data_IF_232015168320
#
_entry.id   IF_232015168320
#
_cell.length_a   1.000
_cell.length_b   1.000
_cell.length_c   1.000
_cell.angle_alpha   90.00
_cell.angle_beta   90.00
_cell.angle_gamma   90.00
#
_symmetry.space_group_name_H-M   'P 1'
#
loop_
_entity.id
_entity.type
_entity.pdbx_description
1 polymer ?
#
# COMPACT_ATOMS: atom_id res chain seq x y z
N UNK A 1 17.00 -29.91 -31.74
CA UNK A 1 15.89 -28.53 -31.98
C UNK A 1 14.74 -28.71 -31.21
N UNK A 2 14.12 -29.96 -30.85
CA UNK A 2 12.90 -30.40 -29.82
C UNK A 2 13.59 -29.67 -28.06
N UNK A 3 14.68 -30.12 -28.22
CA UNK A 3 15.17 -30.11 -26.69
C UNK A 3 15.63 -28.87 -26.48
N UNK A 4 16.05 -27.53 -27.40
CA UNK A 4 16.22 -26.85 -27.15
C UNK A 4 15.00 -25.46 -27.18
N UNK A 5 14.02 -26.04 -27.76
CA UNK A 5 12.40 -25.49 -27.47
C UNK A 5 11.91 -25.82 -26.53
N UNK A 6 12.22 -26.71 -25.85
CA UNK A 6 11.96 -27.26 -24.03
C UNK A 6 12.64 -26.54 -23.31
N UNK A 7 13.94 -26.54 -23.35
CA UNK A 7 14.90 -25.39 -22.60
C UNK A 7 14.24 -24.11 -22.27
N UNK A 8 13.99 -23.16 -23.71
CA UNK A 8 13.23 -22.41 -23.85
C UNK A 8 12.31 -22.04 -23.26
N UNK A 9 11.31 -23.08 -23.20
CA UNK A 9 9.98 -22.95 -22.49
C UNK A 9 10.12 -23.07 -21.08
N UNK A 10 10.90 -23.78 -20.79
CA UNK A 10 11.00 -23.93 -19.30
C UNK A 10 12.21 -23.05 -18.61
N UNK A 11 12.64 -22.15 -19.42
CA UNK A 11 13.06 -20.94 -18.91
C UNK A 11 12.34 -19.53 -18.97
N UNK A 12 11.57 -19.69 -19.78
CA UNK A 12 10.13 -18.77 -19.87
C UNK A 12 9.67 -18.59 -18.96
N UNK A 13 8.94 -20.44 -18.11
CA UNK A 13 7.81 -20.61 -17.51
C UNK A 13 8.52 -20.00 -15.98
N UNK A 14 9.80 -20.35 -15.66
CA UNK A 14 10.55 -19.82 -14.62
C UNK A 14 10.45 -18.63 -14.65
N UNK A 15 10.93 -17.52 -15.80
CA UNK A 15 10.85 -16.13 -15.77
C UNK A 15 9.71 -15.73 -15.29
N UNK A 16 8.47 -16.38 -16.25
CA UNK A 16 6.80 -15.70 -16.26
C UNK A 16 6.84 -15.82 -14.35
N UNK A 17 6.70 -17.05 -13.87
CA UNK A 17 6.59 -17.24 -12.55
C UNK A 17 7.60 -16.33 -11.22
N UNK A 18 8.62 -16.22 -11.64
CA UNK A 18 9.27 -14.88 -11.07
C UNK A 18 8.41 -13.50 -11.39
N UNK A 19 7.73 -12.90 -12.43
CA UNK A 19 7.39 -11.88 -12.46
C UNK A 19 5.90 -11.77 -11.86
N UNK A 20 5.14 -12.91 -11.45
CA UNK A 20 4.11 -13.09 -10.30
C UNK A 20 4.13 -12.75 -9.12
N UNK A 21 5.32 -12.15 -8.73
CA UNK A 21 5.86 -11.28 -7.52
C UNK A 21 6.09 -10.32 -7.84
N UNK A 22 4.95 -9.19 -8.50
CA UNK A 22 4.71 -7.76 -8.59
C UNK A 22 4.09 -8.11 -7.26
N UNK A 23 5.13 -7.01 -6.37
CA UNK A 23 4.45 -6.82 -5.11
C UNK A 23 3.00 -5.87 -5.38
N UNK A 24 2.25 -6.89 -4.33
CA UNK A 24 1.35 -5.76 -3.78
C UNK A 24 1.64 -4.70 -3.12
N UNK A 25 1.98 -3.39 -3.39
CA UNK A 25 1.83 -3.05 -2.40
C UNK A 25 0.84 -2.84 -1.36
N UNK A 26 0.88 -3.71 -0.62
CA UNK A 26 -0.45 -3.93 0.74
C UNK A 26 -0.03 -2.41 0.89
N UNK A 27 -1.20 -1.72 0.92
CA UNK A 27 -0.84 -0.50 1.03
C UNK A 27 -1.13 -0.47 2.96
N UNK A 28 -0.90 -1.14 3.84
CA UNK A 28 -1.28 -1.86 4.89
C UNK A 28 -1.76 -0.74 5.41
N UNK A 29 -1.89 0.54 5.59
CA UNK A 29 -2.09 2.08 5.73
C UNK A 29 -4.26 1.51 5.45
N UNK A 30 -3.87 1.67 4.29
CA UNK A 30 -5.60 1.29 4.37
C UNK A 30 -6.51 0.43 4.28
N UNK A 31 -5.92 -0.79 4.91
CA UNK A 31 -6.56 -2.08 5.02
C UNK A 31 -6.90 -1.88 6.95
N UNK A 32 -6.25 -0.83 7.50
CA UNK A 32 -6.76 -0.42 8.81
C UNK A 32 -7.67 0.88 9.25
N UNK A 33 -8.63 0.35 9.96
CA UNK A 33 -10.20 0.95 9.74
C UNK A 33 -10.39 1.66 11.15
N UNK A 34 -8.82 1.26 11.96
CA UNK A 34 -9.23 1.88 13.98
C UNK A 34 -7.81 2.87 13.86
N UNK A 35 -7.62 3.85 14.42
CA UNK A 35 -7.28 5.05 14.81
C UNK A 35 -5.45 4.84 15.02
N UNK A 36 -6.42 3.79 16.26
CA UNK A 36 -4.95 3.58 17.52
C UNK A 36 -4.06 2.61 16.73
N UNK A 37 -4.40 1.70 15.82
CA UNK A 37 -3.62 0.81 14.85
C UNK A 37 -2.96 1.79 13.61
N UNK A 38 -3.57 2.20 13.03
CA UNK A 38 -2.96 2.84 12.08
C UNK A 38 -1.82 4.05 12.50
N UNK A 39 -2.08 4.60 13.48
CA UNK A 39 -1.07 5.61 14.09
C UNK A 39 0.57 4.19 14.93
N UNK A 40 -0.04 2.83 14.61
CA UNK A 40 1.49 2.18 14.94
C UNK A 40 1.66 1.23 14.19
N UNK A 41 0.91 1.49 12.49
CA UNK A 41 1.80 0.78 11.45
C UNK A 41 2.66 2.00 10.75
N UNK A 42 3.65 1.34 9.82
CA UNK A 42 4.46 1.66 8.73
C UNK A 42 4.12 0.77 7.68
N UNK A 43 4.01 1.62 6.64
CA UNK A 43 4.19 0.69 5.27
C UNK A 43 5.35 -0.32 4.94
N UNK A 44 5.35 -1.26 4.35
CA UNK A 44 6.54 -2.18 3.84
C UNK A 44 7.75 -1.33 3.42
N UNK A 45 7.54 -0.07 3.03
CA UNK A 45 8.66 0.98 2.58
C UNK A 45 8.77 2.11 3.67
N UNK A 46 8.71 2.07 4.21
CA UNK A 46 9.05 2.82 5.73
C UNK A 46 8.33 4.33 6.14
N UNK A 47 7.25 3.91 5.31
CA UNK A 47 6.27 5.51 5.18
C UNK A 47 5.82 5.03 6.70
N UNK A 48 5.21 6.40 7.23
CA UNK A 48 4.28 6.08 8.29
C UNK A 48 2.56 6.14 7.55
N UNK A 49 2.07 5.55 8.45
CA UNK A 49 1.01 5.67 8.48
C UNK A 49 0.27 6.86 8.84
N UNK A 50 -0.78 7.73 8.03
CA UNK A 50 -1.83 8.61 8.74
C UNK A 50 -2.93 8.32 9.14
N UNK A 51 -3.58 8.94 10.13
CA UNK A 51 -5.30 8.95 10.15
C UNK A 51 -5.91 10.53 9.12
N UNK A 52 -6.64 10.04 8.41
CA UNK A 52 -7.48 10.91 8.07
C UNK A 52 -9.20 10.99 8.18
N UNK A 53 -9.02 12.08 9.02
CA UNK A 53 -10.76 12.56 9.18
C UNK A 53 -11.25 13.37 8.34
N UNK A 54 -12.87 13.40 7.96
CA UNK A 54 -13.45 14.48 7.23
C UNK A 54 -14.51 14.20 8.16
N UNK A 55 -15.98 14.93 7.46
CA UNK A 55 -16.60 15.37 8.32
C UNK A 55 -17.98 14.77 7.28
N UNK A 56 -17.62 14.33 6.06
CA UNK A 56 -18.50 13.70 5.08
C UNK A 56 -18.56 12.50 4.90
N UNK A 57 -17.42 11.75 5.15
CA UNK A 57 -17.16 10.42 4.63
C UNK A 57 -16.24 9.73 6.09
N UNK A 58 -16.46 8.98 6.20
CA UNK A 58 -15.88 7.97 7.46
C UNK A 58 -14.35 8.27 7.44
N UNK A 59 -13.50 8.10 8.76
CA UNK A 59 -12.25 8.37 9.01
C UNK A 59 -11.44 7.26 8.70
N UNK A 60 -10.32 7.34 7.95
CA UNK A 60 -9.85 6.08 7.20
C UNK A 60 -7.85 6.33 7.66
N UNK A 61 -7.21 5.23 7.56
CA UNK A 61 -6.13 5.19 7.53
C UNK A 61 -5.17 5.16 5.85
N UNK A 62 -4.54 6.33 5.60
CA UNK A 62 -3.85 6.36 4.21
C UNK A 62 -2.15 6.57 5.01
N UNK A 63 -0.98 6.41 3.65
CA UNK A 63 0.13 6.84 3.58
C UNK A 63 0.44 8.20 3.46
N UNK A 64 1.25 8.89 3.49
CA UNK A 64 1.31 10.25 3.35
C UNK A 64 1.35 10.17 2.23
N UNK A 65 1.60 9.69 1.39
CA UNK A 65 1.88 10.22 -0.28
C UNK A 65 0.54 9.68 -0.82
N UNK A 66 -0.23 9.38 -0.12
CA UNK A 66 -2.03 9.67 -0.23
C UNK A 66 -2.51 10.45 0.36
N UNK A 67 -2.52 11.08 1.38
CA UNK A 67 -2.95 12.01 2.27
C UNK A 67 -2.57 13.24 1.35
N UNK A 68 -1.19 13.54 1.15
CA UNK A 68 -0.90 14.64 -0.01
C UNK A 68 -1.60 14.72 -1.33
N UNK A 69 -2.54 13.87 -1.48
CA UNK A 69 -3.30 13.99 -2.71
C UNK A 69 -4.58 14.29 -2.24
N UNK A 70 -5.14 14.43 -0.74
CA UNK A 70 -6.32 14.54 -0.41
C UNK A 70 -6.66 16.35 0.00
N UNK A 71 -7.54 16.98 -0.67
CA UNK A 71 -7.95 18.11 -0.34
C UNK A 71 -7.97 18.48 1.11
N UNK A 72 -6.91 19.75 1.65
CA UNK A 72 -6.50 19.51 3.19
C UNK A 72 -7.64 20.37 3.60
N UNK A 73 -8.50 20.72 2.69
CA UNK A 73 -9.98 21.26 3.56
C UNK A 73 -11.34 20.45 3.85
N UNK A 74 -10.92 19.60 3.28
CA UNK A 74 -11.94 17.84 3.61
C UNK A 74 -11.73 17.13 4.31
N UNK A 75 -10.43 16.93 4.29
CA UNK A 75 -9.90 15.89 5.02
C UNK A 75 -8.29 16.52 5.73
N UNK A 76 -8.57 16.30 7.08
CA UNK A 76 -7.58 16.78 8.10
C UNK A 76 -6.82 14.86 8.83
N UNK A 77 -5.70 15.58 7.80
CA UNK A 77 -4.62 13.80 8.30
C UNK A 77 -3.78 14.41 9.20
N UNK A 78 -2.98 13.64 10.34
CA UNK A 78 -2.06 13.62 11.19
C UNK A 78 -1.59 12.54 11.28
N UNK A 79 0.08 12.78 11.98
CA UNK A 79 0.80 11.43 12.13
C UNK A 79 0.17 11.68 14.16
N UNK A 80 0.04 12.65 14.74
CA UNK A 80 0.04 12.61 15.86
C UNK A 80 -1.08 13.37 16.35
N UNK A 81 -1.77 12.10 16.80
CA UNK A 81 -3.57 12.58 16.97
C UNK A 81 -3.32 12.97 18.64
N UNK A 82 -3.06 14.29 18.81
CA UNK A 82 -3.46 15.32 19.84
C UNK A 82 -5.12 16.06 19.76
N UNK A 83 -5.79 15.40 20.59
CA UNK A 83 -7.08 15.99 20.84
C UNK A 83 -7.19 16.34 22.24
#
# INVERSE_FOLDING_TARGET
MRASLLFALFFALLACFAMLASSAVVDQCTDVTTQSTCSQDKESDGLACVWCIAAAVPSFCANTAQAAKLPPTVFNCSTSFDF
#
